data_IF_008287739621
#
_entry.id   IF_008287739621
#
_cell.length_a   1.000
_cell.length_b   1.000
_cell.length_c   1.000
_cell.angle_alpha   90.00
_cell.angle_beta   90.00
_cell.angle_gamma   90.00
#
_symmetry.space_group_name_H-M   'P 1'
#
loop_
_entity.id
_entity.type
_entity.pdbx_description
1 polymer ?
#
# COMPACT_ATOMS: atom_id res chain seq x y z
N UNK A 1 1.07 21.84 13.22
CA UNK A 1 0.38 20.44 12.42
C UNK A 1 1.33 20.07 11.63
N UNK A 2 1.87 21.15 10.68
CA UNK A 2 2.97 19.90 9.51
C UNK A 2 4.29 19.34 10.27
N UNK A 3 4.63 19.84 11.04
CA UNK A 3 6.22 19.04 11.33
C UNK A 3 5.40 18.30 12.25
N UNK A 4 4.27 18.25 12.74
CA UNK A 4 3.94 16.82 13.45
C UNK A 4 3.55 15.04 12.53
N UNK A 5 3.34 15.88 11.56
CA UNK A 5 2.38 14.82 10.14
C UNK A 5 3.98 14.09 10.06
N UNK A 6 4.88 15.25 9.42
CA UNK A 6 6.10 14.48 9.28
C UNK A 6 7.32 13.74 9.82
N UNK A 7 6.95 14.22 11.42
CA UNK A 7 7.48 13.54 12.57
C UNK A 7 6.92 12.00 12.61
N UNK A 8 5.40 11.90 12.72
CA UNK A 8 4.50 10.35 12.49
C UNK A 8 4.61 9.45 11.52
N UNK A 9 5.68 10.13 10.03
CA UNK A 9 5.73 9.60 8.55
C UNK A 9 7.03 8.04 8.80
N UNK A 10 7.68 8.37 9.73
CA UNK A 10 9.08 7.38 9.61
C UNK A 10 8.19 6.06 10.53
N UNK A 11 7.47 6.38 11.91
CA UNK A 11 7.01 5.78 12.88
C UNK A 11 6.17 4.51 11.86
N UNK A 12 5.40 4.98 10.72
CA UNK A 12 4.15 4.29 9.85
C UNK A 12 5.37 3.46 8.93
N UNK A 13 6.16 3.75 8.60
CA UNK A 13 7.11 2.81 7.58
C UNK A 13 7.54 2.09 8.85
N UNK A 14 8.02 1.85 9.43
CA UNK A 14 8.66 1.19 10.76
C UNK A 14 7.05 0.23 10.87
N UNK A 15 6.47 0.74 11.10
CA UNK A 15 4.84 -0.29 11.22
C UNK A 15 4.75 -1.34 9.92
N UNK A 16 4.91 -0.86 9.08
CA UNK A 16 4.18 -1.36 7.57
C UNK A 16 5.66 -2.44 7.43
N UNK A 17 7.02 -2.28 7.82
CA UNK A 17 7.95 -3.13 7.89
C UNK A 17 7.63 -4.16 8.52
N UNK A 18 7.66 -3.98 9.82
CA UNK A 18 7.12 -4.84 11.05
C UNK A 18 5.87 -5.80 10.67
N UNK A 19 5.19 -5.29 9.91
CA UNK A 19 4.12 -6.43 9.55
C UNK A 19 3.90 -7.25 8.44
N UNK A 20 4.74 -6.84 7.38
CA UNK A 20 5.24 -7.44 5.85
C UNK A 20 6.27 -9.01 7.10
N UNK A 21 7.12 -8.04 7.93
CA UNK A 21 8.36 -9.00 8.64
C UNK A 21 7.72 -10.13 9.68
N UNK A 22 6.62 -9.60 10.26
CA UNK A 22 5.87 -10.70 10.87
C UNK A 22 4.99 -11.53 10.40
N UNK A 23 4.43 -11.22 9.13
CA UNK A 23 3.57 -12.34 8.14
C UNK A 23 4.77 -13.49 7.42
N UNK A 24 5.34 -12.55 6.97
CA UNK A 24 7.21 -13.33 6.43
C UNK A 24 7.34 -14.44 7.20
N UNK A 25 8.04 -14.05 8.38
CA UNK A 25 8.78 -14.62 9.27
C UNK A 25 8.42 -16.14 8.95
N UNK A 26 9.57 -17.41 8.81
CA UNK A 26 9.11 -18.30 8.75
C UNK A 26 8.51 -19.42 10.26
N UNK A 27 7.81 -20.12 10.34
CA UNK A 27 7.01 -20.96 11.62
C UNK A 27 6.24 -19.76 11.88
N UNK A 28 5.91 -18.71 11.48
CA UNK A 28 4.12 -17.89 11.72
C UNK A 28 3.23 -18.68 11.60
N UNK A 29 2.32 -18.62 12.49
CA UNK A 29 0.93 -18.85 12.43
C UNK A 29 0.15 -18.31 11.59
N UNK A 30 0.42 -17.30 10.92
CA UNK A 30 -0.45 -16.50 10.07
C UNK A 30 0.16 -16.78 8.44
N UNK A 31 -0.72 -17.76 8.03
CA UNK A 31 -0.62 -18.82 6.99
C UNK A 31 -2.07 -18.30 6.31
N UNK A 32 -2.95 -17.11 7.18
CA UNK A 32 -4.19 -17.39 6.30
C UNK A 32 -4.43 -16.40 5.10
N UNK A 33 -5.07 -16.82 4.34
CA UNK A 33 -5.48 -15.98 3.29
C UNK A 33 -5.75 -13.89 3.78
N UNK A 34 -6.50 -14.05 4.50
CA UNK A 34 -6.54 -12.70 5.46
C UNK A 34 -5.39 -12.30 5.28
N UNK A 35 -4.11 -12.78 6.31
CA UNK A 35 -3.22 -11.99 6.40
C UNK A 35 -2.12 -11.90 4.87
N UNK A 36 -2.49 -12.45 3.84
CA UNK A 36 -1.85 -12.11 2.51
C UNK A 36 -2.45 -10.79 1.78
N UNK A 37 -3.55 -10.82 2.03
CA UNK A 37 -4.16 -9.61 1.37
C UNK A 37 -4.18 -8.42 2.31
N UNK A 38 -3.52 -8.65 3.57
CA UNK A 38 -3.13 -7.71 4.71
C UNK A 38 -1.64 -6.82 4.39
N UNK A 39 -0.97 -7.71 4.45
CA UNK A 39 0.57 -7.87 3.30
C UNK A 39 0.64 -7.20 1.85
N UNK A 40 -0.24 -7.48 1.26
CA UNK A 40 -0.56 -6.91 -0.38
C UNK A 40 -1.05 -5.50 -0.25
N UNK A 41 -1.60 -5.01 1.07
CA UNK A 41 -2.42 -3.97 1.29
C UNK A 41 -0.93 -2.56 2.02
N UNK A 42 0.08 -3.67 3.02
CA UNK A 42 0.75 -2.99 3.29
C UNK A 42 2.06 -2.61 2.42
N UNK A 43 2.44 -2.95 1.29
CA UNK A 43 3.06 -3.25 0.09
C UNK A 43 2.47 -1.79 -0.58
N UNK A 44 1.25 -1.53 -0.93
CA UNK A 44 0.78 -0.58 -1.70
C UNK A 44 1.18 0.50 -0.86
N UNK A 45 0.71 0.60 0.32
CA UNK A 45 1.26 1.91 1.28
C UNK A 45 2.33 2.05 1.46
N UNK A 46 3.52 0.90 1.29
CA UNK A 46 4.63 1.62 1.49
C UNK A 46 5.36 1.87 0.27
N UNK A 47 4.39 1.79 -1.18
CA UNK A 47 4.95 2.13 -2.00
C UNK A 47 4.55 3.36 -1.96
N UNK A 48 3.64 4.30 -1.48
CA UNK A 48 2.61 4.99 -1.71
C UNK A 48 3.65 6.45 -1.04
N UNK A 49 3.95 5.28 0.04
CA UNK A 49 5.05 6.43 1.19
C UNK A 49 6.16 6.73 0.70
N UNK A 50 6.42 5.70 0.20
CA UNK A 50 8.49 5.94 -0.44
C UNK A 50 7.96 6.95 -1.48
N UNK A 51 6.88 6.74 -2.68
CA UNK A 51 7.08 7.47 -3.52
C UNK A 51 6.54 8.84 -3.28
N UNK A 52 5.95 8.69 -2.53
CA UNK A 52 5.42 10.45 -1.58
C UNK A 52 6.76 11.70 -0.84
N UNK A 53 7.71 10.05 -0.31
CA UNK A 53 8.58 11.36 0.74
C UNK A 53 9.96 11.86 0.26
N UNK A 54 10.13 12.02 -1.03
CA UNK A 54 10.84 13.08 -1.85
C UNK A 54 10.51 14.29 -2.13
N UNK A 55 8.95 14.04 -2.12
CA UNK A 55 8.12 15.86 -1.77
C UNK A 55 8.30 16.64 -0.70
N UNK A 56 7.86 15.72 0.43
CA UNK A 56 7.12 16.08 1.71
C UNK A 56 8.38 16.83 2.40
N UNK A 57 9.94 15.94 1.62
CA UNK A 57 11.34 15.84 2.85
C UNK A 57 11.81 17.38 1.77
N UNK A 58 11.76 17.14 0.61
CA UNK A 58 12.87 18.23 -0.06
C UNK A 58 12.44 19.46 0.02
N UNK A 59 10.47 19.72 -0.53
CA UNK A 59 10.74 21.23 -0.43
C UNK A 59 10.68 22.15 0.61
N UNK A 60 10.14 21.39 1.72
CA UNK A 60 9.88 21.61 3.40
C UNK A 60 11.23 22.19 3.88
N UNK A 61 12.09 22.02 3.43
CA UNK A 61 13.68 21.82 4.22
C UNK A 61 14.24 23.58 3.21
N UNK A 62 14.20 24.50 3.76
CA UNK A 62 15.04 25.97 2.94
C UNK A 62 15.79 25.85 2.68
N UNK A 63 17.02 25.00 3.12
CA UNK A 63 18.19 24.54 2.90
C UNK A 63 18.84 23.81 1.83
N UNK A 64 17.98 22.97 1.65
CA UNK A 64 17.75 21.74 0.33
C UNK A 64 17.28 22.56 -0.84
N UNK A 65 15.93 23.53 -0.42
CA UNK A 65 14.89 24.02 -1.52
C UNK A 65 15.75 24.74 -2.51
N UNK A 66 17.03 25.36 -2.77
CA UNK A 66 17.55 25.97 -3.73
C UNK A 66 18.90 24.74 -4.64
N UNK A 67 18.29 23.68 -3.84
CA UNK A 67 19.45 22.54 -4.75
C UNK A 67 18.09 21.38 -5.78
N UNK A 68 16.67 21.90 -5.74
CA UNK A 68 16.05 21.45 -6.64
C UNK A 68 15.22 22.56 -7.34
N UNK A 69 15.60 23.72 -7.31
CA UNK A 69 14.99 25.12 -8.46
C UNK A 69 14.56 24.62 -9.45
N UNK A 70 15.78 24.10 -10.18
CA UNK A 70 15.86 23.68 -11.61
C UNK A 70 15.37 22.15 -11.51
N UNK A 71 14.91 21.32 -10.55
CA UNK A 71 14.46 19.81 -10.79
C UNK A 71 12.99 20.17 -11.57
N UNK A 72 13.00 20.19 -12.95
CA UNK A 72 12.09 20.13 -13.94
C UNK A 72 11.71 18.85 -14.47
N UNK A 73 11.29 18.05 -13.86
CA UNK A 73 11.39 16.50 -14.38
C UNK A 73 9.74 16.31 -14.24
N UNK A 74 9.23 16.65 -15.78
CA UNK A 74 7.70 16.67 -15.97
C UNK A 74 7.16 15.48 -15.79
N UNK A 75 7.69 14.02 -16.37
CA UNK A 75 7.27 12.73 -15.83
C UNK A 75 7.21 12.28 -14.13
N UNK A 76 8.35 12.74 -13.27
CA UNK A 76 8.17 12.70 -12.06
C UNK A 76 6.69 13.06 -11.45
N UNK A 77 6.76 14.12 -12.41
CA UNK A 77 4.83 15.03 -11.64
C UNK A 77 4.17 14.20 -12.48
N UNK A 78 3.97 13.72 -13.17
CA UNK A 78 2.94 12.67 -14.05
C UNK A 78 3.35 11.51 -13.19
N UNK A 79 4.10 10.92 -13.15
CA UNK A 79 4.15 9.58 -12.82
C UNK A 79 3.72 9.99 -11.07
N UNK A 80 3.97 10.98 -10.10
CA UNK A 80 3.52 11.26 -9.04
C UNK A 80 2.19 11.45 -8.90
N UNK A 81 1.68 12.00 -9.88
CA UNK A 81 -0.43 12.46 -9.59
C UNK A 81 -0.64 11.03 -10.05
N UNK A 82 0.16 9.90 -10.83
CA UNK A 82 -0.65 8.96 -11.33
C UNK A 82 -0.95 8.40 -9.59
N UNK A 83 0.56 7.88 -9.11
CA UNK A 83 0.42 7.16 -7.90
C UNK A 83 -0.41 7.89 -6.74
N UNK A 84 -0.55 8.95 -6.90
CA UNK A 84 -1.54 9.73 -5.65
C UNK A 84 -3.01 9.10 -6.10
N UNK A 85 -3.51 9.38 -7.47
CA UNK A 85 -4.98 8.62 -7.34
C UNK A 85 -4.84 6.68 -7.14
N UNK A 86 -3.65 6.39 -8.04
CA UNK A 86 -3.94 4.48 -8.30
C UNK A 86 -3.75 3.83 -6.63
N UNK A 87 -2.23 4.38 -5.61
CA UNK A 87 -2.53 3.88 -4.45
C UNK A 87 -3.63 3.47 -3.65
N UNK A 88 -4.17 4.81 -3.33
CA UNK A 88 -5.58 5.22 -2.50
C UNK A 88 -6.75 4.12 -3.13
N UNK A 89 -6.48 4.44 -4.42
CA UNK A 89 -8.12 3.45 -5.07
C UNK A 89 -7.71 1.67 -5.17
N UNK A 90 -6.56 1.55 -5.20
CA UNK A 90 -5.76 -0.62 -4.77
C UNK A 90 -6.23 -0.47 -3.74
N UNK A 91 -5.99 0.39 -2.44
CA UNK A 91 -6.10 0.12 -1.05
C UNK A 91 -7.35 0.32 -1.06
N UNK A 92 -8.72 0.68 -1.38
CA UNK A 92 -10.02 0.34 -1.12
C UNK A 92 -10.20 -0.63 -1.53
N UNK A 93 -9.68 -0.98 -2.86
CA UNK A 93 -10.25 -2.41 -3.15
C UNK A 93 -9.82 -3.79 -2.76
N UNK A 94 -8.27 -3.77 -2.08
CA UNK A 94 -7.73 -4.41 -1.51
C UNK A 94 -8.85 -4.53 0.16
N UNK A 95 -8.70 -3.20 0.62
CA UNK A 95 -10.01 -3.47 2.24
C UNK A 95 -11.26 -3.87 1.41
N UNK A 96 -12.02 -3.62 0.34
CA UNK A 96 -13.35 -4.44 -0.33
C UNK A 96 -12.75 -6.03 -0.37
N UNK A 97 -12.15 -6.43 -0.71
CA UNK A 97 -11.45 -7.86 -0.51
C UNK A 97 -11.71 -8.08 0.65
N UNK A 98 -10.51 -7.42 1.65
CA UNK A 98 -10.50 -7.85 3.33
C UNK A 98 -11.81 -8.02 3.98
N UNK A 99 -12.49 -7.15 3.67
CA UNK A 99 -13.86 -7.52 4.09
C UNK A 99 -14.73 -8.41 3.68
N UNK A 100 -14.72 -8.87 2.01
CA UNK A 100 -15.49 -10.25 1.32
C UNK A 100 -14.81 -11.40 2.27
N UNK A 101 -13.33 -11.19 2.55
CA UNK A 101 -12.76 -12.22 3.14
C UNK A 101 -13.05 -12.78 4.42
N UNK A 102 -13.29 -12.04 5.21
CA UNK A 102 -13.73 -11.79 6.54
C UNK A 102 -15.61 -12.01 6.34
N UNK A 103 -16.60 -12.03 5.55
CA UNK A 103 -17.51 -12.00 5.28
C UNK A 103 -17.94 -13.63 5.25
N UNK A 104 -16.45 -14.32 4.10
CA UNK A 104 -16.85 -15.44 3.27
C UNK A 104 -16.57 -16.11 4.35
N UNK A 105 -15.88 -15.89 4.87
CA UNK A 105 -15.18 -16.61 6.66
C UNK A 105 -16.31 -16.86 7.72
N UNK A 106 -17.35 -16.12 7.89
CA UNK A 106 -18.13 -16.37 8.72
C UNK A 106 -19.56 -17.10 7.91
N UNK A 107 -19.34 -16.92 6.74
CA UNK A 107 -20.80 -17.35 5.74
C UNK A 107 -20.39 -19.02 5.48
N UNK A 108 -19.44 -19.19 5.15
CA UNK A 108 -18.93 -20.67 4.14
C UNK A 108 -17.08 -20.73 4.93
N UNK A 109 -17.48 -21.59 6.05
CA UNK A 109 -16.41 -21.54 6.59
C UNK A 109 -15.35 -22.78 6.27
N UNK A 110 -16.34 -24.22 5.87
CA UNK A 110 -15.58 -24.61 5.28
C UNK A 110 -14.82 -25.09 3.78
N UNK A 111 -15.21 -23.94 3.11
CA UNK A 111 -14.80 -24.27 1.73
C UNK A 111 -14.35 -22.66 1.29
N UNK A 112 -14.08 -21.93 2.50
CA UNK A 112 -13.26 -20.33 2.68
C UNK A 112 -12.02 -20.46 1.65
N UNK A 113 -11.20 -21.53 2.63
CA UNK A 113 -9.83 -21.86 2.58
C UNK A 113 -9.47 -22.21 0.99
N UNK A 114 -10.30 -22.82 0.58
CA UNK A 114 -10.28 -23.20 -1.14
C UNK A 114 -10.47 -22.22 -2.10
N UNK A 115 -12.01 -21.68 -1.28
CA UNK A 115 -11.97 -20.54 -2.69
C UNK A 115 -10.64 -19.25 -2.67
N UNK A 116 -10.65 -19.31 -1.46
CA UNK A 116 -9.71 -17.90 -1.45
C UNK A 116 -7.66 -18.15 -2.15
N UNK A 117 -7.62 -19.50 -1.85
CA UNK A 117 -6.68 -19.42 -2.48
C UNK A 117 -6.71 -19.42 -4.13
N UNK A 118 -7.28 -19.65 -4.72
CA UNK A 118 -7.48 -19.02 -6.47
C UNK A 118 -8.02 -17.68 -6.54
N UNK A 119 -9.10 -17.03 -5.14
CA UNK A 119 -8.92 -15.48 -5.24
C UNK A 119 -8.04 -14.83 -5.49
N UNK A 120 -7.21 -15.09 -3.97
CA UNK A 120 -5.97 -14.54 -3.84
C UNK A 120 -5.36 -13.54 -4.69
N UNK A 121 -4.69 -14.38 -5.74
CA UNK A 121 -3.75 -13.68 -7.03
C UNK A 121 -4.62 -12.92 -7.93
N UNK A 122 -6.12 -13.11 -8.14
CA UNK A 122 -7.18 -12.87 -8.87
C UNK A 122 -7.46 -10.73 -7.84
N UNK A 123 -7.37 -11.11 -6.74
CA UNK A 123 -7.78 -10.42 -6.24
C UNK A 123 -6.95 -9.30 -6.50
N UNK A 124 -5.72 -9.57 -5.82
CA UNK A 124 -4.25 -8.26 -5.93
C UNK A 124 -3.96 -8.42 -7.59
N UNK A 125 -4.41 -9.40 -7.74
CA UNK A 125 -3.62 -8.80 -9.60
C UNK A 125 -5.05 -8.04 -10.42
N UNK A 126 -6.02 -7.72 -9.89
CA UNK A 126 -7.33 -7.18 -10.16
C UNK A 126 -7.39 -6.16 -10.04
N UNK A 127 -6.60 -5.59 -8.69
CA UNK A 127 -7.00 -4.29 -7.97
C UNK A 127 -5.72 -3.37 -8.20
N UNK A 128 -4.64 -3.86 -8.92
CA UNK A 128 -3.34 -3.40 -9.48
C UNK A 128 -3.88 -2.63 -11.06
N UNK A 129 -4.59 -3.70 -12.03
CA UNK A 129 -5.03 -3.92 -13.11
C UNK A 129 -5.50 -2.45 -12.99
N UNK A 130 -7.03 -2.86 -12.59
CA UNK A 130 -8.26 -1.86 -12.62
C UNK A 130 -7.84 -0.38 -12.15
N UNK A 131 -6.90 -0.44 -11.42
CA UNK A 131 -5.89 0.48 -10.77
C UNK A 131 -5.36 1.35 -11.98
N UNK A 132 -5.07 0.39 -12.72
CA UNK A 132 -3.92 1.46 -14.03
C UNK A 132 -4.73 1.62 -15.35
N UNK A 133 -5.75 1.10 -15.42
CA UNK A 133 -6.84 0.90 -16.74
C UNK A 133 -7.69 2.45 -16.19
N UNK A 134 -7.94 2.44 -15.09
CA UNK A 134 -8.46 3.65 -14.24
C UNK A 134 -8.16 5.45 -14.68
N UNK A 135 -6.53 4.99 -14.14
CA UNK A 135 -6.01 6.44 -14.34
C UNK A 135 -4.62 6.33 -15.14
#
# INVERSE_FOLDING_TARGET
LFSLLTALRPPLIVLYLVEIWMVLKPGSPFKSSFYSLFVASAVVDLIFVIGTLHEYRLKMFPLVNGMFENYSCQECVRTRMALSFMCPFTQDLLNCFIALNRLTSIWRPVTHSSIWKKLLPFAVGFSHFLSIFVF
#
